data_IF_954601701418
#
_entry.id   IF_954601701418
#
_cell.length_a   1.000
_cell.length_b   1.000
_cell.length_c   1.000
_cell.angle_alpha   90.00
_cell.angle_beta   90.00
_cell.angle_gamma   90.00
#
_symmetry.space_group_name_H-M   'P 1'
#
loop_
_entity.id
_entity.type
_entity.pdbx_description
1 polymer ?
#
# COMPACT_ATOMS: atom_id res chain seq x y z
N UNK A 1 20.41 -15.08 0.41
CA UNK A 1 19.37 -14.72 0.65
C UNK A 1 18.22 -15.98 0.11
N UNK A 2 17.64 -16.31 0.13
CA UNK A 2 16.98 -17.39 -0.67
C UNK A 2 15.03 -15.91 -1.62
N UNK A 3 14.46 -17.36 -1.98
CA UNK A 3 13.26 -15.92 -3.31
C UNK A 3 12.66 -15.77 -2.22
N UNK A 4 11.93 -16.68 -1.09
CA UNK A 4 11.10 -16.24 0.02
C UNK A 4 11.65 -15.02 0.72
N UNK A 5 12.50 -14.68 1.28
CA UNK A 5 13.37 -13.96 1.52
C UNK A 5 13.57 -12.75 0.15
N UNK A 6 14.08 -12.78 -0.43
CA UNK A 6 14.13 -11.53 -1.32
C UNK A 6 12.70 -11.19 -2.18
N UNK A 7 11.65 -11.76 -1.40
CA UNK A 7 10.02 -11.35 -2.37
C UNK A 7 9.50 -10.23 -0.70
N UNK A 8 10.09 -10.69 0.41
CA UNK A 8 9.77 -10.26 1.67
C UNK A 8 10.46 -9.41 1.60
N UNK A 9 11.85 -9.21 1.16
CA UNK A 9 12.04 -7.61 1.28
C UNK A 9 11.83 -6.93 -0.25
N UNK A 10 11.32 -7.30 -1.09
CA UNK A 10 10.95 -6.54 -2.34
C UNK A 10 8.77 -5.91 -1.85
N UNK A 11 8.64 -6.73 -0.96
CA UNK A 11 7.18 -6.08 -0.38
C UNK A 11 7.48 -4.97 0.61
N UNK A 12 8.91 -5.46 1.46
CA UNK A 12 9.21 -4.15 2.51
C UNK A 12 9.68 -2.83 1.88
N UNK A 13 10.47 -2.75 0.93
CA UNK A 13 10.75 -1.88 -0.25
C UNK A 13 9.63 -0.91 -0.76
N UNK A 14 8.86 -1.81 -1.29
CA UNK A 14 7.22 -1.18 -1.98
C UNK A 14 6.48 -0.47 -0.25
N UNK A 15 6.47 -1.02 0.64
CA UNK A 15 6.07 -0.34 1.79
C UNK A 15 6.73 0.91 2.12
N UNK A 16 7.80 1.07 1.88
CA UNK A 16 8.22 2.00 2.79
C UNK A 16 8.47 2.83 1.59
N UNK A 17 8.09 2.76 0.02
CA UNK A 17 7.71 4.15 -0.79
C UNK A 17 6.22 4.62 -0.08
N UNK A 18 5.09 3.10 -0.24
CA UNK A 18 4.02 4.00 0.14
C UNK A 18 3.94 5.05 1.57
N UNK A 19 4.83 4.31 2.26
CA UNK A 19 4.93 4.84 3.72
C UNK A 19 5.78 6.51 3.35
N UNK A 20 6.28 6.32 2.91
CA UNK A 20 7.40 7.97 2.22
C UNK A 20 6.02 8.76 1.27
N UNK A 21 5.18 8.13 0.61
CA UNK A 21 4.68 9.01 -0.40
C UNK A 21 3.24 9.79 0.37
N UNK A 22 2.89 8.63 1.27
CA UNK A 22 1.89 9.36 2.55
C UNK A 22 2.55 10.39 3.44
N UNK A 23 3.59 10.18 3.60
CA UNK A 23 4.51 11.35 4.77
C UNK A 23 4.62 12.50 3.78
N UNK A 24 3.84 13.03 2.33
CA UNK A 24 3.99 14.01 2.02
C UNK A 24 2.56 14.97 1.64
N UNK A 25 1.94 13.72 2.00
CA UNK A 25 -0.30 14.11 2.25
C UNK A 25 -0.06 14.79 3.39
N UNK A 26 -0.72 15.89 2.92
CA UNK A 26 -0.86 16.76 4.60
C UNK A 26 -2.80 17.32 4.49
N UNK A 27 -2.80 18.37 5.43
CA UNK A 27 -3.83 18.94 5.34
C UNK A 27 -4.31 19.98 3.63
N UNK A 28 -2.66 20.57 3.55
CA UNK A 28 -2.93 21.39 2.47
C UNK A 28 -3.30 20.92 1.38
N UNK A 29 -2.69 19.48 1.20
CA UNK A 29 -2.93 18.98 -0.14
C UNK A 29 -3.80 17.41 -0.43
N UNK A 30 -4.18 17.11 0.74
CA UNK A 30 -4.62 15.80 0.51
C UNK A 30 -6.34 15.60 -0.08
N UNK A 31 -6.90 16.94 -0.69
CA UNK A 31 -7.99 16.96 -1.62
C UNK A 31 -7.39 16.94 -2.95
N UNK A 32 -5.93 17.17 -3.33
CA UNK A 32 -5.89 17.20 -4.55
C UNK A 32 -5.80 15.53 -5.08
N UNK A 33 -6.20 16.07 -6.55
CA UNK A 33 -6.48 14.65 -6.80
C UNK A 33 -5.59 14.77 -8.39
N UNK A 34 -5.47 13.48 -9.30
CA UNK A 34 -4.39 13.41 -10.38
C UNK A 34 -4.95 13.56 -11.65
N UNK A 35 -6.66 13.59 -11.40
CA UNK A 35 -7.57 14.19 -13.01
C UNK A 35 -8.84 14.84 -12.29
N UNK A 36 -9.40 15.13 -12.72
CA UNK A 36 -10.26 16.27 -12.47
C UNK A 36 -11.42 14.70 -12.00
N UNK A 37 -11.99 14.07 -12.47
CA UNK A 37 -12.58 12.39 -11.60
C UNK A 37 -11.87 11.25 -11.19
N UNK A 38 -10.53 11.96 -10.72
CA UNK A 38 -9.67 11.42 -10.01
C UNK A 38 -9.92 11.41 -8.83
N UNK A 39 -9.63 10.30 -8.05
CA UNK A 39 -9.72 9.92 -6.22
C UNK A 39 -9.03 10.68 -5.59
N UNK A 40 -9.17 11.53 -4.27
CA UNK A 40 -8.28 12.45 -3.83
C UNK A 40 -6.91 11.49 -3.27
N UNK A 41 -5.85 12.23 -2.61
CA UNK A 41 -4.69 11.67 -2.60
C UNK A 41 -5.74 10.99 -1.10
N UNK A 42 -6.08 11.62 -0.21
CA UNK A 42 -6.28 10.75 1.34
C UNK A 42 -7.00 9.76 0.67
N UNK A 43 -8.05 9.74 0.14
CA UNK A 43 -8.86 8.31 -0.17
C UNK A 43 -7.98 7.87 -1.20
N UNK A 44 -6.75 7.93 -2.18
CA UNK A 44 -5.89 7.03 -2.51
C UNK A 44 -5.01 5.92 -1.49
N UNK A 45 -4.87 7.19 -0.25
CA UNK A 45 -4.17 5.88 0.88
C UNK A 45 -5.28 5.12 1.53
N UNK A 46 -6.50 5.73 1.73
CA UNK A 46 -7.36 4.72 1.92
C UNK A 46 -7.59 3.49 1.53
N UNK A 47 -7.42 3.54 0.36
CA UNK A 47 -7.26 2.71 -0.82
C UNK A 47 -7.10 1.80 -0.54
N UNK A 48 -5.75 2.34 -0.34
CA UNK A 48 -4.42 0.96 -0.61
C UNK A 48 -4.43 0.23 0.74
N UNK A 49 -4.64 0.55 1.91
CA UNK A 49 -5.08 0.25 3.18
C UNK A 49 -6.67 -0.53 2.34
N UNK A 50 -7.59 -0.55 1.96
CA UNK A 50 -8.69 -1.16 2.04
C UNK A 50 -8.68 -2.61 1.04
N UNK A 51 -7.93 -2.14 0.00
CA UNK A 51 -7.49 -3.40 -0.78
C UNK A 51 -6.45 -4.24 -0.10
N UNK A 52 -5.63 -4.08 0.71
CA UNK A 52 -4.67 -5.03 1.51
C UNK A 52 -5.83 -5.77 2.45
N UNK A 53 -6.67 -4.81 3.22
CA UNK A 53 -7.73 -5.39 4.10
C UNK A 53 -8.71 -6.73 3.58
N UNK A 54 -9.34 -6.24 2.36
CA UNK A 54 -10.23 -7.21 1.45
C UNK A 54 -9.80 -8.44 1.20
N UNK A 55 -8.57 -8.34 0.77
CA UNK A 55 -7.71 -9.95 0.36
C UNK A 55 -6.77 -10.15 1.26
N UNK A 56 -6.77 -9.54 2.31
CA UNK A 56 -5.98 -10.42 3.56
C UNK A 56 -7.17 -10.92 4.09
N UNK A 57 -8.42 -10.81 4.36
CA UNK A 57 -9.79 -11.39 4.79
C UNK A 57 -10.44 -13.01 4.08
N UNK A 58 -9.65 -12.84 2.89
CA UNK A 58 -10.23 -13.91 1.94
C UNK A 58 -8.50 -14.72 2.12
N UNK A 59 -7.71 -14.21 2.28
CA UNK A 59 -6.55 -14.91 1.71
C UNK A 59 -5.82 -15.15 3.14
N UNK A 60 -5.99 -14.66 4.47
CA UNK A 60 -5.38 -14.99 5.99
C UNK A 60 -6.26 -14.19 7.27
N UNK A 61 -7.73 -14.54 6.90
CA UNK A 61 -8.64 -13.79 7.99
C UNK A 61 -7.89 -13.38 9.27
N UNK A 62 -7.19 -14.23 9.81
CA UNK A 62 -6.97 -14.10 11.09
C UNK A 62 -5.79 -12.89 11.26
N UNK A 63 -5.21 -11.94 10.20
CA UNK A 63 -4.63 -11.42 10.15
C UNK A 63 -5.18 -10.10 10.25
N UNK A 64 -6.30 -10.01 9.73
CA UNK A 64 -6.94 -8.48 9.80
C UNK A 64 -8.31 -8.75 10.82
N UNK A 65 -7.98 -9.33 11.46
CA UNK A 65 -9.08 -9.51 12.92
C UNK A 65 -8.89 -8.38 13.78
N UNK A 66 -10.33 -7.66 14.31
CA UNK A 66 -10.12 -6.75 14.54
C UNK A 66 -9.56 -5.21 14.09
N UNK A 67 -8.53 -5.19 13.19
CA UNK A 67 -8.47 -4.48 12.29
C UNK A 67 -9.64 -3.62 11.80
N UNK A 68 -9.66 -2.30 11.32
CA UNK A 68 -10.51 -1.39 10.96
C UNK A 68 -9.91 -1.14 9.33
N UNK A 69 -11.12 -1.19 8.41
CA UNK A 69 -10.95 -1.58 7.17
C UNK A 69 -11.07 -0.38 6.47
N UNK A 70 -10.87 0.84 7.20
CA UNK A 70 -10.58 2.20 6.53
C UNK A 70 -11.92 2.71 5.96
N UNK A 71 -12.79 2.08 5.63
CA UNK A 71 -14.32 2.70 5.07
C UNK A 71 -15.09 2.29 5.77
N UNK A 72 -15.90 2.72 6.56
CA UNK A 72 -17.29 2.81 7.07
C UNK A 72 -18.33 1.61 6.69
N UNK A 73 -17.86 0.70 6.04
CA UNK A 73 -18.41 -0.75 5.57
C UNK A 73 -18.73 -0.76 4.41
N UNK A 74 -18.31 0.47 3.28
CA UNK A 74 -18.32 0.46 1.79
C UNK A 74 -16.99 0.75 1.41
N UNK A 75 -17.29 0.93 0.07
CA UNK A 75 -16.00 1.09 -1.21
C UNK A 75 -16.20 2.89 -1.08
N UNK A 76 -17.29 3.73 -0.85
CA UNK A 76 -17.01 4.98 -1.65
C UNK A 76 -16.87 5.91 -0.37
N UNK A 77 -16.66 5.78 0.90
CA UNK A 77 -16.83 6.77 1.72
C UNK A 77 -15.53 5.74 2.48
N UNK A 78 -14.52 6.85 2.81
CA UNK A 78 -13.12 6.47 3.37
C UNK A 78 -13.58 6.74 4.80
N UNK A 79 -12.63 6.65 6.01
CA UNK A 79 -12.22 7.73 6.97
C UNK A 79 -11.67 8.51 6.23
N UNK A 80 -11.53 9.52 7.39
CA UNK A 80 -11.28 11.26 6.54
C UNK A 80 -10.31 11.43 7.82
N UNK A 81 -9.77 11.11 8.72
CA UNK A 81 -8.77 11.21 9.71
C UNK A 81 -7.16 10.42 9.11
N UNK A 82 -5.87 11.83 8.48
CA UNK A 82 -5.06 10.98 8.10
C UNK A 82 -4.34 10.27 9.18
N UNK A 83 -4.15 10.50 10.26
CA UNK A 83 -3.26 10.12 11.21
C UNK A 83 -3.50 8.77 11.26
N UNK A 84 -5.12 8.41 11.11
CA UNK A 84 -5.38 6.99 11.35
C UNK A 84 -5.54 6.25 10.20
N UNK A 85 -5.19 6.94 8.78
CA UNK A 85 -5.11 6.18 7.52
C UNK A 85 -3.97 5.84 7.46
N UNK A 86 -3.20 6.61 7.74
CA UNK A 86 -1.60 6.27 7.63
C UNK A 86 -1.07 4.84 9.26
N UNK A 87 -1.61 5.52 10.20
CA UNK A 87 -1.65 4.14 11.17
C UNK A 87 -1.95 2.70 10.58
N UNK A 88 -3.17 2.35 10.15
CA UNK A 88 -3.95 1.42 9.46
C UNK A 88 -2.98 1.57 8.13
N UNK A 89 -2.39 1.95 7.08
CA UNK A 89 -1.08 1.79 6.51
C UNK A 89 -0.08 1.18 6.91
N UNK A 90 0.30 1.15 8.12
CA UNK A 90 1.35 0.35 8.60
C UNK A 90 1.17 -0.76 9.31
N UNK A 91 -0.29 -0.98 9.79
CA UNK A 91 -1.40 -2.33 10.04
C UNK A 91 -0.91 -3.10 8.85
N UNK A 92 -1.45 -2.71 8.02
CA UNK A 92 -1.77 -3.72 6.49
C UNK A 92 -0.56 -4.07 6.05
N UNK A 93 0.81 -3.08 6.37
CA UNK A 93 1.60 -3.93 5.77
C UNK A 93 2.12 -4.84 6.16
N UNK A 94 2.28 -4.87 7.77
CA UNK A 94 2.54 -5.60 8.10
C UNK A 94 2.22 -6.87 8.23
N UNK A 95 0.71 -7.01 8.16
CA UNK A 95 -0.23 -7.96 7.86
C UNK A 95 -0.09 -8.80 6.70
N UNK A 96 0.32 -8.08 5.69
CA UNK A 96 0.59 -8.95 4.20
C UNK A 96 1.88 -9.22 4.15
N UNK A 97 2.69 -8.68 4.88
CA UNK A 97 3.81 -9.40 5.12
C UNK A 97 3.87 -10.75 5.63
N UNK A 98 3.21 -10.89 7.19
CA UNK A 98 2.83 -12.04 7.89
C UNK A 98 2.44 -12.96 7.16
N UNK A 99 1.10 -13.26 6.07
CA UNK A 99 0.39 -13.43 5.91
C UNK A 99 1.39 -14.43 4.77
N UNK A 100 1.42 -13.46 3.88
CA UNK A 100 3.25 -14.08 2.71
C UNK A 100 3.94 -15.10 3.29
N UNK A 101 4.71 -14.70 4.28
CA UNK A 101 5.61 -15.35 5.04
C UNK A 101 4.86 -17.24 5.82
N UNK A 102 3.88 -16.75 5.99
CA UNK A 102 3.19 -18.07 6.75
C UNK A 102 2.51 -18.89 5.57
N UNK A 103 1.80 -18.48 4.45
CA UNK A 103 1.93 -18.98 2.90
C UNK A 103 2.72 -19.28 2.46
N UNK A 104 3.42 -19.07 2.44
CA UNK A 104 5.29 -19.90 1.86
C UNK A 104 5.43 -21.31 2.96
N UNK A 105 5.29 -20.55 4.09
CA UNK A 105 5.80 -21.80 4.98
C UNK A 105 5.27 -22.75 4.61
N UNK A 106 4.18 -22.83 4.74
CA UNK A 106 2.49 -23.60 4.62
C UNK A 106 2.66 -24.32 3.10
N UNK A 107 3.88 -24.01 2.50
CA UNK A 107 4.20 -24.90 1.02
C UNK A 107 3.26 -24.37 0.02
N UNK A 108 3.18 -23.01 -0.05
CA UNK A 108 2.41 -22.05 -1.39
C UNK A 108 1.29 -22.66 -1.84
N UNK A 109 0.51 -22.94 -1.82
CA UNK A 109 -0.99 -23.52 -1.14
C UNK A 109 -2.04 -22.26 -1.91
N UNK A 110 -2.72 -22.64 -2.73
CA UNK A 110 -3.79 -21.84 -2.50
C UNK A 110 -4.54 -21.39 -1.87
N UNK A 111 -5.10 -20.08 -1.62
CA UNK A 111 -5.54 -19.30 -0.30
C UNK A 111 -6.14 -18.10 -1.29
N UNK A 112 -7.46 -17.72 -0.80
CA UNK A 112 -8.21 -16.45 -1.17
C UNK A 112 -8.24 -15.90 -2.33
N UNK A 113 -8.86 -16.79 -3.05
CA UNK A 113 -8.48 -16.88 -4.74
C UNK A 113 -6.94 -16.27 -5.18
N UNK A 114 -6.15 -16.47 -4.63
CA UNK A 114 -4.62 -17.18 -5.57
C UNK A 114 -4.26 -18.46 -5.66
N UNK A 115 -4.23 -18.74 -6.46
CA UNK A 115 -3.12 -19.96 -6.88
C UNK A 115 -1.95 -20.39 -6.22
N UNK A 116 -1.08 -19.30 -5.71
CA UNK A 116 0.31 -19.14 -4.49
C UNK A 116 0.48 -17.89 -4.25
N UNK A 117 0.92 -17.84 -3.30
CA UNK A 117 1.05 -16.85 -1.92
C UNK A 117 1.76 -15.70 -2.76
N UNK A 118 2.83 -16.19 -4.00
CA UNK A 118 3.64 -15.06 -4.99
C UNK A 118 2.44 -13.86 -5.30
N UNK A 119 1.42 -14.46 -5.89
CA UNK A 119 0.19 -14.07 -6.37
C UNK A 119 -0.08 -12.81 -5.97
N UNK A 120 -0.55 -13.08 -4.80
CA UNK A 120 -1.12 -12.47 -3.93
C UNK A 120 -0.41 -10.91 -3.61
N UNK A 121 0.98 -11.10 -3.13
CA UNK A 121 2.11 -10.06 -2.84
C UNK A 121 2.44 -9.47 -4.16
N UNK A 122 2.23 -9.70 -5.67
CA UNK A 122 2.75 -9.31 -6.80
C UNK A 122 1.59 -8.66 -6.32
N UNK A 123 0.07 -8.95 -6.59
CA UNK A 123 -0.95 -7.88 -6.74
C UNK A 123 -1.01 -7.05 -5.60
N UNK A 124 -0.54 -6.92 -4.48
CA UNK A 124 -0.22 -5.77 -3.57
C UNK A 124 0.29 -4.99 -4.14
N UNK A 125 1.57 -5.27 -4.36
CA UNK A 125 2.98 -4.38 -5.37
C UNK A 125 2.33 -3.71 -6.41
N UNK A 126 1.70 -4.36 -7.19
CA UNK A 126 1.09 -3.61 -8.67
C UNK A 126 -0.11 -2.88 -8.19
N UNK A 127 -0.57 -3.18 -7.30
CA UNK A 127 -1.47 -2.07 -7.17
C UNK A 127 -0.97 -0.76 -6.80
N UNK A 128 -0.46 -0.93 -5.13
CA UNK A 128 0.01 -0.27 -5.10
C UNK A 128 1.43 0.97 -5.27
N UNK A 129 1.76 0.21 -6.60
CA UNK A 129 2.43 0.62 -7.72
C UNK A 129 1.85 2.04 -8.29
N UNK A 130 0.69 1.35 -8.77
CA UNK A 130 -0.12 2.27 -9.43
C UNK A 130 -0.80 2.91 -8.77
N UNK A 131 -1.21 3.44 -7.31
CA UNK A 131 -1.63 4.28 -6.13
C UNK A 131 -0.73 5.42 -6.39
N UNK A 132 1.06 4.88 -6.43
CA UNK A 132 1.69 5.49 -5.84
C UNK A 132 2.04 6.78 -7.22
N UNK A 133 2.27 5.97 -7.73
CA UNK A 133 2.41 6.57 -9.33
C UNK A 133 0.87 7.80 -9.50
N UNK A 134 -0.11 7.63 -8.76
CA UNK A 134 -1.38 8.36 -9.34
C UNK A 134 -1.13 9.40 -7.90
N UNK A 135 -0.85 9.45 -6.55
CA UNK A 135 -0.69 10.19 -5.52
C UNK A 135 0.60 11.04 -5.70
N UNK A 136 1.77 10.47 -6.70
CA UNK A 136 2.52 11.87 -6.87
C UNK A 136 2.22 12.87 -8.10
N UNK A 137 1.31 12.09 -9.01
CA UNK A 137 0.69 12.85 -10.29
C UNK A 137 -0.40 14.07 -9.62
N UNK A 138 -1.02 13.78 -8.58
CA UNK A 138 -1.79 14.52 -7.95
C UNK A 138 -1.45 15.17 -7.11
N UNK A 139 0.19 15.33 -6.15
CA UNK A 139 1.06 16.52 -5.69
C UNK A 139 1.43 17.34 -6.62
N UNK A 140 1.89 16.81 -7.61
CA UNK A 140 2.74 17.79 -9.02
C UNK A 140 1.28 18.46 -9.32
N UNK A 141 0.52 18.22 -9.74
CA UNK A 141 -0.63 19.07 -10.05
C UNK A 141 -1.10 19.91 -8.88
N UNK A 142 -0.88 19.55 -7.64
CA UNK A 142 -1.06 20.50 -6.56
C UNK A 142 0.01 21.78 -6.21
N UNK A 143 0.83 21.41 -7.14
CA UNK A 143 2.21 22.22 -6.53
C UNK A 143 2.61 21.71 -5.36
N UNK A 144 2.78 20.63 -5.05
CA UNK A 144 3.44 20.21 -3.80
C UNK A 144 4.38 18.92 -4.20
N UNK A 145 4.84 18.78 -5.37
CA UNK A 145 5.58 17.66 -6.35
C UNK A 145 6.77 17.48 -5.25
N UNK A 146 7.15 16.55 -4.59
CA UNK A 146 8.24 16.43 -3.79
C UNK A 146 9.70 16.27 -5.22
N UNK A 147 10.68 17.01 -4.45
CA UNK A 147 12.04 17.38 -5.20
C UNK A 147 12.19 16.30 -5.60
N UNK A 148 12.91 16.21 -7.02
CA UNK A 148 14.26 15.11 -7.49
C UNK A 148 14.89 14.48 -6.53
N UNK A 149 15.85 15.44 -5.68
CA UNK A 149 16.77 14.53 -5.00
C UNK A 149 15.82 13.78 -3.77
N UNK A 150 14.43 14.23 -3.06
CA UNK A 150 13.44 13.50 -2.72
C UNK A 150 13.29 12.23 -3.14
N UNK A 151 12.71 12.24 -4.40
CA UNK A 151 12.70 11.48 -5.21
C UNK A 151 13.38 10.02 -5.39
N UNK A 152 14.51 10.58 -5.38
CA UNK A 152 15.46 9.54 -6.33
C UNK A 152 16.10 9.20 -4.47
N UNK A 153 15.97 9.75 -2.91
CA UNK A 153 16.21 8.73 -2.22
C UNK A 153 15.02 7.98 -1.47
N UNK A 154 14.50 8.30 -1.77
CA UNK A 154 12.66 7.67 -1.32
C UNK A 154 12.42 6.62 -1.72
N UNK A 155 12.29 6.34 -3.38
CA UNK A 155 11.83 5.47 -4.18
C UNK A 155 12.94 4.67 -5.15
N UNK A 156 13.64 5.44 -5.96
CA UNK A 156 14.23 4.44 -6.78
C UNK A 156 15.66 4.54 -6.29
N UNK A 157 16.19 5.01 -4.78
CA UNK A 157 17.22 4.20 -4.22
C UNK A 157 16.78 2.80 -3.66
N UNK A 158 15.74 3.03 -3.39
CA UNK A 158 14.96 1.77 -2.82
C UNK A 158 14.99 0.35 -3.24
N UNK A 159 15.15 0.32 -5.12
CA UNK A 159 15.27 -0.53 -5.36
C UNK A 159 16.83 -0.58 -5.80
N UNK A 160 17.76 -0.33 -6.00
CA UNK A 160 19.11 -0.07 -6.46
C UNK A 160 19.89 -0.28 -5.47
N UNK A 161 21.61 -0.83 -5.29
CA UNK A 161 22.52 -0.96 -4.36
C UNK A 161 23.92 0.25 -5.44
N UNK A 162 23.47 1.14 -5.96
CA UNK A 162 24.48 2.55 -6.01
C UNK A 162 25.16 2.85 -4.85
#
# INVERSE_FOLDING_TARGET
MDISEALLESWDRQSRIVNAMASRVDESNRKAKPSEDGMPLDHQLAHIHKVRHYWLSQFSPSDVAGMADGFNGTWDTPITDLAEIKALLVQSEKAVRDAFADGMKNGGKPAGGYDHPVFFLQHMIWHEGWHVGLIFLGLRLAGAEPPEEWEEKNVWSEWRTE
#
